data_IF_353410804594
#
_entry.id   IF_353410804594
#
_cell.length_a   1.000
_cell.length_b   1.000
_cell.length_c   1.000
_cell.angle_alpha   90.00
_cell.angle_beta   90.00
_cell.angle_gamma   90.00
#
_symmetry.space_group_name_H-M   'P 1'
#
loop_
_entity.id
_entity.type
_entity.pdbx_description
1 polymer ?
#
# COMPACT_ATOMS: atom_id res chain seq x y z
N UNK A 1 35.79 -2.18 -28.46
CA UNK A 1 34.44 -1.80 -27.96
C UNK A 1 34.13 -2.71 -26.93
N UNK A 2 33.96 -2.25 -25.68
CA UNK A 2 33.92 -3.24 -24.28
C UNK A 2 33.14 -4.47 -23.95
N UNK A 3 33.54 -5.57 -24.77
CA UNK A 3 32.76 -6.55 -24.72
C UNK A 3 32.70 -7.40 -23.21
N UNK A 4 31.51 -7.02 -22.34
CA UNK A 4 31.32 -7.44 -20.91
C UNK A 4 29.50 -7.99 -21.19
N UNK A 5 29.13 -9.06 -20.63
CA UNK A 5 27.69 -9.80 -20.33
C UNK A 5 26.81 -9.09 -19.23
N UNK A 6 27.78 -8.23 -18.57
CA UNK A 6 26.55 -7.30 -17.41
C UNK A 6 27.46 -5.87 -17.59
N UNK A 7 26.20 -5.20 -17.22
CA UNK A 7 26.16 -3.91 -17.51
C UNK A 7 26.41 -2.70 -16.15
N UNK A 8 27.16 -2.14 -16.68
CA UNK A 8 28.27 -1.38 -15.66
C UNK A 8 26.93 -0.05 -15.02
N UNK A 9 27.15 -0.73 -13.79
CA UNK A 9 25.86 0.72 -13.98
C UNK A 9 26.84 2.16 -12.91
N UNK A 10 27.89 1.33 -12.65
CA UNK A 10 28.86 2.90 -11.86
C UNK A 10 28.94 3.77 -12.90
N UNK A 11 28.64 5.03 -11.94
CA UNK A 11 28.60 6.53 -12.96
C UNK A 11 27.53 6.80 -13.52
N UNK A 12 26.38 5.79 -13.87
CA UNK A 12 25.25 6.35 -14.16
C UNK A 12 24.26 6.77 -13.06
N UNK A 13 23.78 8.16 -14.15
CA UNK A 13 22.61 8.70 -13.45
C UNK A 13 21.45 7.70 -13.20
N UNK A 14 20.85 7.66 -12.16
CA UNK A 14 19.90 7.14 -11.58
C UNK A 14 18.84 7.92 -11.87
N UNK A 15 18.12 6.96 -13.15
CA UNK A 15 16.93 7.11 -13.41
C UNK A 15 15.47 6.28 -12.07
N UNK A 16 15.14 7.18 -11.70
CA UNK A 16 13.89 6.87 -10.50
C UNK A 16 13.16 6.02 -12.14
N UNK A 17 12.31 5.13 -11.86
CA UNK A 17 10.93 4.83 -12.98
C UNK A 17 9.82 6.46 -11.54
N UNK A 18 9.12 7.04 -12.59
CA UNK A 18 8.10 8.12 -12.49
C UNK A 18 7.11 7.25 -11.64
N UNK A 19 6.11 7.88 -10.39
CA UNK A 19 5.35 7.08 -10.01
C UNK A 19 3.88 6.44 -10.84
N UNK A 20 3.75 7.52 -11.92
CA UNK A 20 2.80 7.27 -13.04
C UNK A 20 3.08 5.97 -13.88
N UNK A 21 4.70 6.32 -14.72
CA UNK A 21 5.11 4.60 -14.80
C UNK A 21 5.10 3.54 -14.40
N UNK A 22 5.30 3.67 -12.74
CA UNK A 22 4.95 2.29 -11.86
C UNK A 22 3.47 2.07 -11.87
N UNK A 23 2.50 2.75 -11.91
CA UNK A 23 1.20 2.62 -11.74
C UNK A 23 0.75 1.96 -13.08
N UNK A 24 1.55 2.50 -14.13
CA UNK A 24 1.02 1.95 -15.59
C UNK A 24 1.75 0.59 -16.19
N UNK A 25 2.53 0.15 -15.22
CA UNK A 25 3.32 -1.26 -14.98
C UNK A 25 2.87 -2.26 -14.46
N UNK A 26 2.33 -1.94 -13.06
CA UNK A 26 1.19 -2.49 -12.33
C UNK A 26 -0.51 -2.44 -13.30
N UNK A 27 -0.60 -1.69 -13.96
CA UNK A 27 -2.21 -1.93 -14.50
C UNK A 27 -1.90 -2.87 -15.62
N UNK A 28 -1.09 -2.84 -16.71
CA UNK A 28 -0.36 -3.09 -17.70
C UNK A 28 -0.46 -5.00 -17.40
N UNK A 29 0.62 -5.34 -15.63
CA UNK A 29 0.74 -7.05 -15.43
C UNK A 29 -0.62 -7.20 -14.97
N UNK A 30 -1.46 -6.46 -14.54
CA UNK A 30 -2.72 -6.79 -13.75
C UNK A 30 -3.36 -7.52 -14.94
N UNK A 31 -3.35 -6.57 -15.95
CA UNK A 31 -4.09 -7.07 -17.27
C UNK A 31 -3.59 -8.09 -18.16
N UNK A 32 -2.35 -8.32 -18.28
CA UNK A 32 -1.79 -9.87 -18.52
C UNK A 32 -2.40 -10.88 -18.00
N UNK A 33 -2.72 -10.97 -16.34
CA UNK A 33 -3.00 -11.73 -15.49
C UNK A 33 -4.01 -12.06 -16.05
N UNK A 34 -5.02 -11.08 -15.83
CA UNK A 34 -6.54 -11.14 -16.33
C UNK A 34 -6.90 -11.91 -16.96
N UNK A 35 -5.91 -11.92 -19.07
CA UNK A 35 -6.31 -12.16 -19.42
C UNK A 35 -5.54 -13.61 -19.84
N UNK A 36 -4.30 -14.14 -19.03
CA UNK A 36 -4.00 -15.42 -18.88
C UNK A 36 -4.98 -16.25 -18.58
N UNK A 37 -5.40 -15.36 -17.52
CA UNK A 37 -6.91 -16.20 -16.74
C UNK A 37 -7.70 -16.78 -17.53
N UNK A 38 -8.74 -15.61 -18.83
CA UNK A 38 -9.36 -15.47 -19.36
C UNK A 38 -9.38 -16.73 -20.76
N UNK A 39 -7.91 -17.06 -21.11
CA UNK A 39 -7.79 -18.15 -22.18
C UNK A 39 -7.73 -19.69 -21.84
N UNK A 40 -7.66 -19.59 -20.33
CA UNK A 40 -7.54 -21.26 -19.94
C UNK A 40 -8.71 -21.89 -19.28
N UNK A 41 -9.94 -21.61 -20.02
CA UNK A 41 -11.55 -21.95 -19.69
C UNK A 41 -12.02 -23.14 -20.91
N UNK A 42 -10.87 -23.81 -21.55
CA UNK A 42 -11.72 -24.24 -22.65
C UNK A 42 -10.98 -25.51 -23.11
N UNK A 43 -10.89 -26.83 -22.44
CA UNK A 43 -10.49 -27.85 -22.74
C UNK A 43 -10.69 -29.20 -21.32
N UNK A 44 -11.65 -29.61 -21.59
CA UNK A 44 -11.68 -30.77 -20.90
C UNK A 44 -12.68 -31.76 -22.31
N UNK A 45 -11.54 -32.86 -21.48
CA UNK A 45 -11.74 -34.20 -22.42
C UNK A 45 -10.96 -34.62 -23.39
N UNK A 46 -9.55 -35.12 -23.27
CA UNK A 46 -9.21 -36.32 -24.17
C UNK A 46 -7.70 -36.85 -23.40
N UNK A 47 -8.37 -38.01 -23.19
CA UNK A 47 -7.38 -39.19 -22.43
C UNK A 47 -5.68 -39.04 -22.82
N UNK A 48 -4.83 -39.23 -22.62
CA UNK A 48 -3.36 -40.23 -22.49
C UNK A 48 -2.26 -39.49 -21.90
N UNK A 49 -1.88 -39.91 -21.05
CA UNK A 49 -0.15 -40.10 -20.39
C UNK A 49 0.88 -39.57 -20.88
N UNK A 50 1.31 -38.73 -20.17
CA UNK A 50 2.89 -39.09 -20.60
C UNK A 50 3.81 -38.44 -19.21
N UNK A 51 4.83 -38.67 -18.78
CA UNK A 51 5.47 -38.38 -17.62
C UNK A 51 6.55 -36.94 -18.20
N UNK A 52 6.39 -36.10 -17.67
CA UNK A 52 7.76 -35.14 -17.52
C UNK A 52 7.99 -34.84 -15.79
N UNK A 53 8.66 -35.61 -14.99
CA UNK A 53 9.43 -35.12 -13.55
C UNK A 53 10.16 -34.10 -13.86
N UNK A 54 10.18 -33.14 -13.53
CA UNK A 54 11.05 -32.56 -12.77
C UNK A 54 11.31 -31.61 -11.57
N UNK A 55 11.62 -31.77 -10.35
CA UNK A 55 11.59 -31.51 -8.98
C UNK A 55 12.97 -30.29 -9.08
N UNK A 56 11.69 -28.67 -9.19
CA UNK A 56 12.25 -27.70 -8.31
C UNK A 56 12.78 -28.02 -6.72
N UNK A 57 13.82 -27.83 -6.45
CA UNK A 57 14.25 -28.11 -5.51
C UNK A 57 13.73 -26.54 -4.23
N UNK A 58 13.58 -27.37 -3.12
CA UNK A 58 13.25 -25.99 -2.14
C UNK A 58 14.79 -25.55 -1.53
N UNK A 59 14.99 -24.75 -0.95
CA UNK A 59 15.72 -23.69 0.17
C UNK A 59 16.40 -23.04 -0.12
N UNK A 60 16.01 -21.69 -0.47
CA UNK A 60 17.37 -20.55 0.17
C UNK A 60 17.23 -19.83 1.13
N UNK A 61 17.58 -20.53 2.07
CA UNK A 61 17.86 -19.62 3.80
C UNK A 61 18.24 -18.18 2.93
N UNK A 62 17.76 -17.18 3.75
CA UNK A 62 18.57 -16.05 3.36
C UNK A 62 19.20 -15.74 4.52
N UNK A 63 20.73 -16.30 5.00
CA UNK A 63 21.27 -16.07 6.09
C UNK A 63 21.81 -14.41 6.22
N UNK A 64 21.13 -13.80 7.00
CA UNK A 64 21.51 -12.32 6.95
C UNK A 64 22.88 -12.12 7.86
N UNK A 65 23.83 -11.32 6.90
CA UNK A 65 24.99 -10.79 7.51
C UNK A 65 24.95 -9.93 7.98
N UNK A 66 25.61 -9.44 9.14
CA UNK A 66 25.78 -8.05 9.71
C UNK A 66 26.96 -8.36 9.42
N UNK A 67 27.36 -6.56 8.91
CA UNK A 67 28.83 -6.18 8.60
C UNK A 67 28.61 -4.73 9.58
N UNK A 68 29.87 -4.44 10.74
CA UNK A 68 30.23 -3.84 11.43
C UNK A 68 29.73 -2.09 11.59
N UNK A 69 29.76 -1.98 12.76
CA UNK A 69 30.36 -0.41 13.22
C UNK A 69 31.88 -0.55 13.09
N UNK A 70 32.70 0.01 12.69
CA UNK A 70 33.57 0.78 13.69
C UNK A 70 34.36 1.93 13.07
N UNK A 71 34.31 2.88 13.79
CA UNK A 71 34.74 4.65 13.34
C UNK A 71 36.52 4.51 14.37
N UNK A 72 36.67 4.99 13.40
CA UNK A 72 37.95 5.80 13.34
C UNK A 72 38.57 7.22 12.54
N UNK A 73 38.08 8.41 12.29
CA UNK A 73 39.21 9.51 13.05
C UNK A 73 39.90 10.29 12.12
N UNK A 74 40.31 11.17 11.80
CA UNK A 74 41.06 12.22 11.44
C UNK A 74 40.37 12.96 10.85
N UNK A 75 39.94 15.02 11.07
CA UNK A 75 41.13 15.60 11.19
C UNK A 75 40.77 16.66 12.15
N UNK A 76 41.37 17.80 12.79
CA UNK A 76 41.14 19.06 13.40
C UNK A 76 41.31 20.42 12.11
N UNK A 77 40.83 20.99 12.46
CA UNK A 77 41.28 22.28 12.59
C UNK A 77 40.35 23.68 12.00
N UNK A 78 40.39 25.18 12.60
CA UNK A 78 39.94 26.16 12.33
C UNK A 78 38.63 26.65 13.42
N UNK A 79 38.60 27.13 14.33
CA UNK A 79 39.14 28.25 15.31
C UNK A 79 37.87 29.82 14.20
N UNK A 80 37.93 30.56 15.02
CA UNK A 80 37.33 32.19 15.27
C UNK A 80 35.50 32.44 15.20
N UNK A 81 35.11 32.53 15.60
CA UNK A 81 34.83 33.68 16.65
C UNK A 81 34.46 35.06 16.21
N UNK A 82 33.45 35.43 15.90
CA UNK A 82 32.75 37.43 15.49
C UNK A 82 31.37 37.23 15.55
N UNK A 83 30.66 37.38 16.41
CA UNK A 83 30.04 38.63 16.87
C UNK A 83 29.87 39.58 15.96
N UNK A 84 28.56 40.21 15.34
CA UNK A 84 28.07 41.49 15.66
C UNK A 84 26.77 41.29 15.43
N UNK A 85 26.27 42.42 16.67
CA UNK A 85 24.71 42.92 16.35
C UNK A 85 24.16 44.01 15.32
N UNK A 86 22.86 43.37 14.22
CA UNK A 86 22.69 43.97 13.35
C UNK A 86 21.48 44.27 14.39
N UNK A 87 21.32 45.47 14.90
CA UNK A 87 20.00 46.20 15.56
C UNK A 87 19.21 47.12 14.24
N UNK A 88 18.61 46.43 13.45
CA UNK A 88 17.89 46.88 12.05
C UNK A 88 16.99 47.66 12.88
N UNK A 89 17.08 49.31 13.47
CA UNK A 89 16.12 50.09 14.04
C UNK A 89 14.77 50.03 12.77
N UNK A 90 13.81 49.37 13.74
CA UNK A 90 12.30 49.27 13.54
C UNK A 90 11.91 50.36 13.71
N UNK A 91 12.39 51.50 12.98
CA UNK A 91 11.60 53.26 13.05
C UNK A 91 9.85 53.20 13.33
N UNK A 92 10.02 53.55 14.46
CA UNK A 92 8.67 54.43 15.42
C UNK A 92 7.32 53.91 14.75
N UNK A 93 6.87 52.77 13.93
CA UNK A 93 5.96 52.49 13.91
C UNK A 93 4.85 52.36 15.13
N UNK A 94 5.27 53.03 16.17
CA UNK A 94 4.58 52.84 17.50
C UNK A 94 3.79 53.92 17.91
N UNK A 95 4.16 55.41 16.76
CA UNK A 95 3.82 56.76 17.49
C UNK A 95 3.02 57.23 15.99
N UNK A 96 1.15 57.57 15.79
CA UNK A 96 0.74 57.99 14.86
C UNK A 96 -0.25 57.37 14.52
N UNK A 97 -0.64 57.38 13.16
CA UNK A 97 -1.82 57.04 11.91
C UNK A 97 -1.43 55.74 11.09
N UNK A 98 -0.07 55.76 11.62
CA UNK A 98 0.62 54.37 10.86
C UNK A 98 0.00 53.41 11.74
N UNK A 99 -0.14 53.34 12.80
CA UNK A 99 -0.55 52.07 14.01
C UNK A 99 -2.35 51.41 14.05
N UNK A 100 -3.15 52.16 12.96
CA UNK A 100 -4.16 51.80 12.48
C UNK A 100 -4.20 51.36 11.83
N UNK A 101 -3.51 51.61 10.73
CA UNK A 101 -3.79 51.16 9.39
C UNK A 101 -3.24 49.06 9.30
N UNK A 102 -4.06 48.94 8.81
CA UNK A 102 -4.18 47.37 8.68
C UNK A 102 -3.06 46.89 7.61
N UNK A 103 -1.83 46.26 8.04
CA UNK A 103 -0.89 45.92 6.72
C UNK A 103 -1.31 44.23 6.37
N UNK A 104 -1.65 44.45 5.40
CA UNK A 104 -2.02 42.84 4.34
C UNK A 104 -1.10 42.63 3.41
N UNK A 105 0.16 42.34 4.47
CA UNK A 105 1.19 41.84 3.57
C UNK A 105 1.39 40.21 3.86
N UNK A 106 1.53 39.52 2.97
CA UNK A 106 1.28 38.16 3.30
C UNK A 106 2.93 37.65 4.05
N UNK A 107 3.76 37.90 3.36
CA UNK A 107 4.98 38.01 3.76
C UNK A 107 5.38 38.86 5.22
N UNK A 108 4.50 39.29 5.55
CA UNK A 108 4.91 40.13 7.11
C UNK A 108 4.66 39.31 8.26
N UNK A 109 6.09 39.00 8.70
CA UNK A 109 5.62 38.34 9.86
C UNK A 109 5.22 39.47 11.30
N UNK A 110 4.20 39.29 11.86
CA UNK A 110 3.14 40.29 12.31
C UNK A 110 4.32 39.23 13.99
N UNK A 111 4.94 40.58 14.44
CA UNK A 111 5.46 40.67 16.08
C UNK A 111 4.21 40.71 16.49
N UNK A 112 3.50 39.75 17.44
CA UNK A 112 3.04 39.61 18.30
C UNK A 112 3.51 39.27 19.97
N UNK A 113 3.11 40.66 20.51
CA UNK A 113 3.70 41.03 21.75
C UNK A 113 3.59 39.06 22.30
N UNK A 114 4.08 39.02 24.20
CA UNK A 114 4.58 38.19 24.81
C UNK A 114 3.74 37.62 24.88
N UNK A 115 2.73 36.35 23.99
CA UNK A 115 2.00 35.51 24.24
C UNK A 115 1.99 35.11 25.43
N UNK A 116 0.42 35.17 25.97
CA UNK A 116 0.51 34.23 27.93
C UNK A 116 0.91 32.82 27.58
N UNK A 117 1.86 31.86 27.88
CA UNK A 117 2.55 30.64 28.17
C UNK A 117 1.37 29.69 28.39
N UNK A 118 0.12 30.21 28.47
CA UNK A 118 -0.96 28.94 28.59
C UNK A 118 -1.49 28.50 27.13
N UNK A 119 -1.44 29.38 26.80
CA UNK A 119 -1.82 29.27 25.04
C UNK A 119 -1.33 28.76 24.22
N UNK A 120 0.13 28.63 24.37
CA UNK A 120 1.20 27.70 23.65
C UNK A 120 1.05 26.10 24.09
N UNK A 121 0.85 26.18 25.63
CA UNK A 121 0.45 24.73 25.84
C UNK A 121 0.10 23.56 24.88
N UNK A 122 -1.18 24.72 24.65
CA UNK A 122 -2.62 23.83 24.64
C UNK A 122 -2.51 23.56 22.85
N UNK A 123 -1.55 24.35 22.06
CA UNK A 123 -0.97 24.21 20.86
C UNK A 123 -0.34 22.84 20.21
N UNK A 124 0.70 22.82 21.72
CA UNK A 124 1.56 22.20 21.41
C UNK A 124 1.43 20.57 21.58
N UNK A 125 0.12 20.38 22.06
CA UNK A 125 -0.40 18.91 22.26
C UNK A 125 -0.66 17.98 21.00
N UNK A 126 -0.67 18.23 20.01
CA UNK A 126 -0.24 17.65 18.61
C UNK A 126 1.25 18.37 18.03
N UNK A 127 2.11 17.44 18.29
CA UNK A 127 3.84 17.53 18.44
C UNK A 127 3.48 16.17 16.71
N UNK A 128 3.71 17.65 15.81
CA UNK A 128 3.67 16.97 14.47
C UNK A 128 4.63 15.21 14.19
N UNK A 129 3.76 14.24 14.18
CA UNK A 129 4.17 12.69 14.22
C UNK A 129 5.56 12.83 14.05
N UNK A 130 6.55 13.05 14.70
CA UNK A 130 8.21 12.57 14.36
C UNK A 130 7.95 11.17 12.88
N UNK A 131 8.93 11.82 11.50
CA UNK A 131 9.38 10.68 10.66
C UNK A 131 8.57 9.61 10.95
N UNK A 132 9.13 8.41 11.84
CA UNK A 132 8.93 7.46 12.49
C UNK A 132 7.39 7.61 12.92
N UNK A 133 6.72 8.01 13.45
CA UNK A 133 5.57 8.22 14.14
C UNK A 133 4.37 8.48 12.77
N UNK A 134 4.88 9.38 11.53
CA UNK A 134 4.05 9.10 10.12
C UNK A 134 4.13 8.12 9.37
N UNK A 135 4.97 7.37 9.27
CA UNK A 135 5.12 5.90 8.87
C UNK A 135 4.52 4.86 9.52
N UNK A 136 4.57 4.45 10.60
CA UNK A 136 4.11 4.07 11.62
C UNK A 136 2.35 4.10 11.31
N UNK A 137 1.88 5.41 11.25
CA UNK A 137 0.10 5.48 11.39
C UNK A 137 -0.02 5.33 9.65
N UNK A 138 0.92 5.43 8.74
CA UNK A 138 0.53 4.96 7.53
C UNK A 138 0.36 3.53 7.43
N UNK A 139 1.56 2.48 7.74
CA UNK A 139 1.44 0.88 7.88
C UNK A 139 0.29 0.76 8.59
N UNK A 140 -0.13 1.60 9.53
CA UNK A 140 -1.52 1.03 10.17
C UNK A 140 -2.62 1.43 9.18
N UNK A 141 -2.78 2.43 8.68
CA UNK A 141 -3.91 2.84 7.99
C UNK A 141 -3.96 1.69 6.62
N UNK A 142 -2.71 1.45 5.96
CA UNK A 142 -3.26 0.56 4.84
C UNK A 142 -3.54 -0.76 5.46
N UNK A 143 -3.02 -1.52 6.46
CA UNK A 143 -3.78 -2.14 7.29
C UNK A 143 -4.87 -2.29 6.77
N UNK A 144 -5.62 -1.54 7.94
CA UNK A 144 -7.02 -1.30 8.20
C UNK A 144 -7.99 -1.02 6.84
N UNK A 145 -7.20 -0.60 5.45
CA UNK A 145 -7.72 -0.93 4.66
C UNK A 145 -7.66 -2.17 3.92
N UNK A 146 -6.99 -3.32 4.36
CA UNK A 146 -6.32 -3.85 3.53
C UNK A 146 -7.70 -4.91 4.15
N UNK A 147 -7.35 -4.93 5.65
CA UNK A 147 -8.58 -5.89 6.23
C UNK A 147 -10.23 -5.23 5.71
N UNK A 148 -10.47 -3.77 5.42
CA UNK A 148 -11.85 -3.46 4.98
C UNK A 148 -11.91 -4.24 3.82
N UNK A 149 -11.43 -4.00 2.89
CA UNK A 149 -11.09 -4.74 1.77
C UNK A 149 -11.50 -6.46 1.56
N UNK A 150 -10.44 -7.02 2.49
CA UNK A 150 -11.01 -8.31 2.38
C UNK A 150 -12.03 -8.84 3.31
N UNK A 151 -12.48 -8.02 4.01
CA UNK A 151 -14.05 -8.14 5.01
C UNK A 151 -15.04 -7.91 4.04
N UNK A 152 -14.58 -6.78 3.47
CA UNK A 152 -15.83 -6.85 1.60
C UNK A 152 -15.25 -7.69 0.79
N UNK A 153 -14.84 -8.30 0.87
CA UNK A 153 -14.95 -9.92 -0.46
C UNK A 153 -13.98 -9.10 -1.77
N UNK A 154 -13.38 -8.02 -1.26
CA UNK A 154 -12.95 -7.52 -2.72
C UNK A 154 -11.01 -7.78 -2.83
N UNK A 155 -10.52 -8.46 -1.76
CA UNK A 155 -9.04 -9.14 -2.21
C UNK A 155 -9.10 -10.51 -2.66
N UNK A 156 -8.68 -11.01 -3.75
CA UNK A 156 -8.31 -12.16 -4.39
C UNK A 156 -8.50 -12.94 -3.38
N UNK A 157 -8.66 -13.43 -2.39
CA UNK A 157 -8.02 -14.47 -1.65
C UNK A 157 -9.54 -14.42 -0.99
N UNK A 158 -10.25 -13.23 -0.70
CA UNK A 158 -11.81 -13.07 -0.20
C UNK A 158 -12.33 -13.70 -1.10
N UNK A 159 -12.27 -13.25 -2.69
CA UNK A 159 -12.85 -13.66 -3.38
C UNK A 159 -13.21 -14.85 -3.80
N UNK A 160 -12.21 -15.33 -3.76
CA UNK A 160 -11.93 -17.05 -3.44
C UNK A 160 -12.25 -17.96 -2.98
N UNK A 161 -12.62 -17.63 -1.73
CA UNK A 161 -12.98 -17.77 -0.58
C UNK A 161 -14.76 -17.74 -0.73
N UNK A 162 -15.48 -16.67 -1.30
CA UNK A 162 -16.72 -16.44 -1.52
C UNK A 162 -17.26 -16.94 -2.41
N UNK A 163 -16.19 -17.43 -3.86
CA UNK A 163 -16.55 -18.45 -4.57
C UNK A 163 -16.56 -20.06 -4.37
N UNK A 164 -15.38 -20.19 -3.86
CA UNK A 164 -15.63 -21.78 -3.02
C UNK A 164 -17.36 -21.80 -1.88
N UNK A 165 -17.62 -20.47 -1.38
CA UNK A 165 -18.67 -20.79 -0.62
C UNK A 165 -20.15 -21.05 -1.89
N UNK A 166 -20.05 -20.35 -2.74
CA UNK A 166 -21.05 -20.01 -3.86
C UNK A 166 -21.03 -21.65 -4.59
N UNK A 167 -20.31 -22.03 -4.74
CA UNK A 167 -20.12 -23.90 -4.83
C UNK A 167 -20.65 -24.61 -4.27
N UNK A 168 -19.98 -24.41 -2.69
CA UNK A 168 -21.07 -25.63 -2.02
C UNK A 168 -22.40 -25.18 -1.65
N UNK A 169 -23.08 -24.01 -1.94
CA UNK A 169 -24.48 -23.54 -1.54
C UNK A 169 -25.23 -23.87 -3.06
N UNK A 170 -24.61 -23.90 -4.33
CA UNK A 170 -24.91 -24.49 -5.73
C UNK A 170 -25.28 -25.98 -5.18
N UNK A 171 -24.31 -26.51 -4.96
CA UNK A 171 -24.23 -28.12 -4.63
C UNK A 171 -25.31 -28.35 -3.70
N UNK A 172 -25.44 -28.13 -2.86
CA UNK A 172 -26.72 -28.29 -1.77
C UNK A 172 -28.02 -28.13 -2.37
N UNK A 173 -28.27 -26.32 -2.95
CA UNK A 173 -29.32 -26.36 -3.59
C UNK A 173 -29.73 -27.13 -4.78
N UNK A 174 -28.58 -28.21 -5.68
CA UNK A 174 -29.00 -29.36 -6.95
C UNK A 174 -29.48 -30.05 -5.75
N UNK A 175 -28.52 -30.69 -4.79
CA UNK A 175 -29.01 -31.93 -4.15
C UNK A 175 -30.37 -31.91 -3.38
N UNK A 176 -30.71 -31.03 -2.90
CA UNK A 176 -31.84 -30.60 -2.34
C UNK A 176 -32.90 -30.80 -3.10
N UNK A 177 -33.00 -29.65 -4.61
CA UNK A 177 -33.69 -29.79 -5.69
C UNK A 177 -33.96 -31.31 -6.09
N UNK A 178 -33.02 -32.03 -6.42
CA UNK A 178 -32.73 -33.56 -6.77
C UNK A 178 -33.52 -34.62 -5.82
N UNK A 179 -33.47 -34.43 -4.76
CA UNK A 179 -34.33 -35.01 -3.66
C UNK A 179 -35.53 -34.72 -3.47
N UNK A 180 -35.92 -33.58 -4.04
CA UNK A 180 -37.46 -32.51 -3.93
C UNK A 180 -38.26 -33.00 -5.43
N UNK A 181 -37.20 -33.53 -6.23
CA UNK A 181 -37.95 -33.56 -7.70
C UNK A 181 -38.06 -35.79 -7.52
N UNK A 182 -37.26 -35.99 -6.76
CA UNK A 182 -37.13 -37.65 -7.18
C UNK A 182 -38.49 -38.10 -5.34
N UNK A 183 -38.81 -37.25 -4.81
CA UNK A 183 -40.06 -37.32 -3.73
C UNK A 183 -41.13 -37.03 -4.52
N UNK A 184 -41.22 -36.08 -4.92
CA UNK A 184 -42.29 -35.60 -5.83
C UNK A 184 -42.64 -36.73 -6.76
N UNK A 185 -41.63 -37.04 -7.65
CA UNK A 185 -42.15 -38.61 -8.78
C UNK A 185 -42.31 -39.52 -7.92
N UNK A 186 -41.79 -40.30 -6.68
CA UNK A 186 -42.45 -41.39 -6.00
C UNK A 186 -43.83 -40.82 -5.45
N UNK A 187 -43.89 -39.95 -5.51
CA UNK A 187 -45.35 -39.30 -4.91
C UNK A 187 -46.23 -39.17 -5.74
N UNK A 188 -46.08 -39.42 -7.02
CA UNK A 188 -47.08 -39.18 -8.34
C UNK A 188 -47.00 -40.72 -8.79
N UNK A 189 -46.39 -41.67 -8.65
CA UNK A 189 -46.13 -42.67 -9.28
C UNK A 189 -46.92 -43.80 -8.19
N UNK A 190 -47.14 -43.29 -6.77
CA UNK A 190 -48.06 -44.17 -6.31
C UNK A 190 -49.43 -43.54 -5.74
N UNK A 191 -49.60 -41.72 -6.82
CA UNK A 191 -50.79 -41.51 -6.65
C UNK A 191 -51.27 -41.71 -7.92
N UNK A 192 -50.85 -42.41 -8.59
CA UNK A 192 -51.46 -42.76 -10.30
C UNK A 192 -52.08 -44.29 -9.64
N UNK A 193 -53.65 -43.89 -9.73
CA UNK A 193 -54.16 -45.47 -9.24
C UNK A 193 -53.99 -46.40 -10.53
N UNK A 194 -53.95 -47.87 -10.00
CA UNK A 194 -53.78 -48.50 -10.82
C UNK A 194 -54.73 -48.85 -11.68
N UNK A 195 -55.15 -47.91 -13.01
CA UNK A 195 -56.89 -48.60 -13.54
C UNK A 195 -56.46 -49.89 -14.17
N UNK A 196 -57.91 -50.53 -13.37
CA UNK A 196 -58.10 -51.83 -13.90
C UNK A 196 -58.80 -52.00 -15.25
#
# INVERSE_FOLDING_TARGET
MPRGKFVNYKGRTRQFTSPEELQQESDDDSDQVSGSMANGEDKEAAVGGASSSSPIAKNRSLQKTTRNQKLTSAVAAGEASSSEDCEEETRDAKKGVASLIEIENPNRVAKKGPQKVSAIMLDQSKPGLSRRGRDSAKDQSARQRYEKLHTAGKTTEARADLARLALIRKQREETAAKRAADKKAADMVTKKPFAK
#
